data_IF_638101137283
#
_entry.id   IF_638101137283
#
_cell.length_a   1.000
_cell.length_b   1.000
_cell.length_c   1.000
_cell.angle_alpha   90.00
_cell.angle_beta   90.00
_cell.angle_gamma   90.00
#
_symmetry.space_group_name_H-M   'P 1'
#
loop_
_entity.id
_entity.type
_entity.pdbx_description
1 polymer ?
#
# COMPACT_ATOMS: atom_id res chain seq x y z
N UNK A 1 9.84 -3.28 -13.23
CA UNK A 1 9.74 -3.89 -13.90
C UNK A 1 8.57 -5.53 -13.43
N UNK A 2 8.14 -5.89 -14.86
CA UNK A 2 6.39 -7.23 -14.72
C UNK A 2 7.65 -8.38 -13.69
N UNK A 3 8.35 -8.50 -13.27
CA UNK A 3 8.93 -9.61 -12.82
C UNK A 3 9.34 -9.82 -11.54
N UNK A 4 9.49 -7.90 -10.69
CA UNK A 4 9.41 -7.79 -9.85
C UNK A 4 7.83 -7.84 -9.07
N UNK A 5 7.07 -6.94 -9.88
CA UNK A 5 5.61 -7.59 -9.74
C UNK A 5 5.25 -8.81 -9.40
N UNK A 6 5.62 -9.49 -10.35
CA UNK A 6 5.41 -11.18 -9.89
C UNK A 6 5.89 -11.68 -8.86
N UNK A 7 7.49 -11.28 -8.75
CA UNK A 7 8.06 -11.94 -7.04
C UNK A 7 6.99 -11.40 -5.86
N UNK A 8 7.07 -10.24 -5.96
CA UNK A 8 5.95 -9.39 -4.88
C UNK A 8 4.52 -10.38 -4.37
N UNK A 9 4.26 -10.54 -6.11
CA UNK A 9 2.55 -11.14 -5.78
C UNK A 9 2.27 -12.84 -5.21
N UNK A 10 3.63 -13.52 -5.71
CA UNK A 10 3.69 -15.05 -5.10
C UNK A 10 4.05 -14.82 -3.49
N UNK A 11 5.06 -13.80 -3.00
CA UNK A 11 5.40 -13.71 -1.95
C UNK A 11 3.96 -13.73 -0.85
N UNK A 12 3.27 -12.50 -1.60
CA UNK A 12 1.65 -12.33 -0.77
C UNK A 12 1.17 -13.32 -0.95
N UNK A 13 0.23 -13.78 -2.28
CA UNK A 13 -0.40 -15.15 -2.12
C UNK A 13 0.05 -15.88 -1.26
N UNK A 14 1.29 -16.75 -1.13
CA UNK A 14 1.98 -17.77 -0.56
C UNK A 14 1.93 -17.56 0.88
N UNK A 15 2.18 -16.35 1.42
CA UNK A 15 2.06 -15.67 3.25
C UNK A 15 0.12 -15.85 3.40
N UNK A 16 -0.74 -15.48 2.11
CA UNK A 16 -1.73 -15.25 3.00
C UNK A 16 -2.70 -16.96 1.99
N UNK A 17 -1.97 -17.77 1.84
CA UNK A 17 -2.90 -19.00 0.79
C UNK A 17 -3.62 -19.72 2.13
N UNK A 18 -3.78 -19.79 3.52
CA UNK A 18 -4.47 -20.64 4.47
C UNK A 18 -5.95 -19.24 4.43
N UNK A 19 -6.00 -18.33 4.21
CA UNK A 19 -6.90 -17.16 4.48
C UNK A 19 -8.01 -17.54 3.42
N UNK A 20 -9.27 -17.57 3.90
CA UNK A 20 -10.53 -17.52 3.03
C UNK A 20 -10.68 -16.87 2.48
N UNK A 21 -10.65 -14.92 2.95
CA UNK A 21 -10.94 -14.13 2.34
C UNK A 21 -9.82 -12.88 2.50
N UNK A 22 -9.40 -12.32 1.32
CA UNK A 22 -8.37 -11.53 1.83
C UNK A 22 -8.74 -10.03 1.28
N UNK A 23 -8.34 -9.10 1.79
CA UNK A 23 -8.42 -7.52 1.15
C UNK A 23 -6.84 -7.00 1.29
N UNK A 24 -6.85 -7.00 -0.35
CA UNK A 24 -5.11 -6.24 -0.89
C UNK A 24 -5.43 -4.36 -1.31
N UNK A 25 -4.62 -3.68 -0.74
CA UNK A 25 -4.44 -2.55 -1.25
C UNK A 25 -3.09 -2.01 -1.56
N UNK A 26 -3.51 -0.93 -2.78
CA UNK A 26 -2.43 -0.71 -3.52
C UNK A 26 -2.54 1.27 -3.16
N UNK A 27 -1.73 1.66 -2.71
CA UNK A 27 -1.92 3.44 -2.43
C UNK A 27 -1.18 4.03 -3.68
N UNK A 28 -0.44 3.31 -4.36
CA UNK A 28 -0.23 4.18 -5.78
C UNK A 28 -0.49 3.41 -6.76
N UNK A 29 -1.51 2.89 -7.06
CA UNK A 29 -2.01 1.63 -7.68
C UNK A 29 -1.79 1.91 -9.23
N UNK A 30 -1.07 3.17 -9.95
CA UNK A 30 -0.71 3.00 -11.59
C UNK A 30 -1.81 2.83 -12.58
N UNK A 31 -1.35 1.39 -13.05
CA UNK A 31 -2.21 1.14 -14.01
C UNK A 31 -3.30 -0.28 -12.85
N UNK A 32 -2.70 -0.24 -12.01
CA UNK A 32 -3.56 -1.75 -11.28
C UNK A 32 -2.33 -2.79 -11.72
N UNK A 33 -1.68 -3.17 -12.39
CA UNK A 33 -1.15 -4.07 -12.40
C UNK A 33 -0.57 -4.42 -11.43
N UNK A 34 -0.14 -4.23 -10.32
CA UNK A 34 0.63 -5.18 -9.12
C UNK A 34 -0.72 -5.53 -8.29
N UNK A 35 -1.93 -4.57 -7.97
CA UNK A 35 -3.27 -5.92 -7.99
C UNK A 35 -3.37 -7.29 -8.28
N UNK A 36 -3.74 -6.90 -9.51
CA UNK A 36 -4.16 -7.34 -10.95
C UNK A 36 -2.98 -8.89 -10.70
N UNK A 37 -2.11 -8.81 -10.31
CA UNK A 37 -1.05 -9.53 -10.17
C UNK A 37 -1.20 -11.02 -9.15
N UNK A 38 -1.30 -10.23 -7.98
CA UNK A 38 -1.56 -10.69 -6.53
C UNK A 38 -2.88 -11.49 -7.32
N UNK A 39 -3.66 -10.93 -7.46
CA UNK A 39 -5.14 -11.40 -7.58
C UNK A 39 -5.21 -12.87 -8.28
N UNK A 40 -4.05 -12.37 -8.76
CA UNK A 40 -3.74 -13.74 -9.94
C UNK A 40 -3.29 -15.08 -9.44
N UNK A 41 -2.10 -14.67 -8.18
CA UNK A 41 -0.60 -15.56 -7.44
C UNK A 41 -1.83 -16.06 -6.51
N UNK A 42 -2.85 -15.08 -6.29
CA UNK A 42 -3.82 -15.84 -4.97
C UNK A 42 -4.60 -16.96 -5.25
N UNK A 43 -5.50 -16.34 -6.94
CA UNK A 43 -6.37 -17.56 -7.21
C UNK A 43 -5.92 -18.76 -7.20
N UNK A 44 -4.87 -19.19 -6.92
CA UNK A 44 -3.68 -20.62 -6.84
C UNK A 44 -4.83 -21.27 -5.28
N UNK A 45 -5.33 -20.61 -4.38
CA UNK A 45 -5.13 -20.59 -2.99
C UNK A 45 -6.41 -20.63 -2.95
N UNK A 46 -7.31 -19.67 -3.62
CA UNK A 46 -8.73 -19.44 -3.01
C UNK A 46 -9.63 -18.58 -4.03
N UNK A 47 -10.78 -18.29 -4.11
CA UNK A 47 -11.22 -17.53 -5.09
C UNK A 47 -11.32 -17.01 -4.91
N UNK A 48 -11.62 -15.92 -6.56
CA UNK A 48 -11.56 -15.07 -6.81
C UNK A 48 -12.28 -13.79 -6.68
N UNK A 49 -13.61 -14.10 -6.15
CA UNK A 49 -14.57 -13.51 -5.21
C UNK A 49 -14.31 -13.09 -3.50
N UNK A 50 -13.67 -13.96 -3.11
CA UNK A 50 -12.95 -13.84 -1.65
C UNK A 50 -11.90 -12.61 -2.04
N UNK A 51 -11.60 -11.95 -2.52
CA UNK A 51 -10.53 -11.22 -2.69
C UNK A 51 -11.56 -9.61 -2.89
N UNK A 52 -10.82 -8.59 -2.01
CA UNK A 52 -11.53 -7.26 -2.25
C UNK A 52 -9.80 -6.68 -2.44
N UNK A 53 -10.22 -5.77 -3.15
CA UNK A 53 -9.35 -4.44 -4.27
C UNK A 53 -9.51 -3.60 -3.71
N UNK A 54 -8.51 -2.73 -3.03
CA UNK A 54 -8.67 -1.11 -2.29
C UNK A 54 -7.13 -0.47 -3.63
N UNK A 55 -7.75 0.33 -4.27
CA UNK A 55 -6.68 1.15 -4.98
C UNK A 55 -6.84 2.70 -4.62
N UNK A 56 -5.62 2.92 -4.69
CA UNK A 56 -6.05 4.73 -4.51
C UNK A 56 -4.89 4.93 -5.55
N UNK A 57 -4.87 6.19 -5.92
CA UNK A 57 -4.34 7.09 -7.50
C UNK A 57 -4.78 8.60 -7.52
N UNK A 58 -3.30 9.11 -7.68
CA UNK A 58 -3.79 10.62 -7.63
C UNK A 58 -3.92 11.38 -9.06
N UNK A 59 -3.46 10.54 -10.11
CA UNK A 59 -3.72 11.20 -11.06
C UNK A 59 -5.00 10.37 -11.89
N UNK A 60 -5.87 11.09 -12.00
CA UNK A 60 -7.42 10.78 -12.79
C UNK A 60 -7.02 9.94 -14.12
N UNK A 61 -6.39 10.54 -14.74
CA UNK A 61 -6.70 9.21 -15.57
C UNK A 61 -6.07 7.71 -15.70
N UNK A 62 -4.76 7.85 -14.96
CA UNK A 62 -4.28 6.73 -14.40
C UNK A 62 -5.52 6.23 -12.92
N UNK A 63 -6.08 6.63 -12.69
CA UNK A 63 -6.95 6.24 -11.80
C UNK A 63 -8.07 5.58 -12.41
N UNK A 64 -8.81 5.95 -13.36
CA UNK A 64 -9.26 5.63 -14.46
C UNK A 64 -9.39 4.62 -15.20
N UNK A 65 -7.78 4.31 -15.56
CA UNK A 65 -7.26 3.30 -16.19
C UNK A 65 -6.82 2.19 -15.18
N UNK A 66 -6.93 2.16 -13.54
CA UNK A 66 -6.88 1.27 -12.56
C UNK A 66 -8.09 0.57 -12.74
N UNK A 67 -9.43 1.33 -12.98
CA UNK A 67 -10.78 1.11 -12.60
C UNK A 67 -10.93 -0.02 -13.54
N UNK A 68 -10.97 0.18 -14.96
CA UNK A 68 -11.30 -0.16 -16.58
C UNK A 68 -10.30 -1.58 -16.40
N UNK A 69 -9.24 -1.61 -16.06
CA UNK A 69 -7.86 -2.79 -15.71
C UNK A 69 -8.63 -3.62 -14.97
N UNK A 70 -9.00 -3.62 -13.36
CA UNK A 70 -9.23 -4.54 -12.64
C UNK A 70 -10.84 -5.16 -13.11
N UNK A 71 -11.79 -4.42 -13.95
CA UNK A 71 -13.19 -4.85 -14.53
C UNK A 71 -12.74 -5.78 -15.91
N UNK A 72 -12.04 -5.42 -16.96
CA UNK A 72 -11.65 -6.10 -18.14
C UNK A 72 -11.12 -7.07 -17.62
N UNK A 73 -10.22 -7.40 -16.26
CA UNK A 73 -9.67 -8.97 -15.90
C UNK A 73 -10.75 -9.81 -15.29
N UNK A 74 -11.92 -9.19 -15.40
CA UNK A 74 -13.14 -9.94 -14.76
C UNK A 74 -13.01 -10.04 -13.35
N UNK A 75 -12.69 -8.87 -12.51
CA UNK A 75 -12.95 -8.60 -11.14
C UNK A 75 -14.61 -8.26 -10.69
N UNK A 76 -14.82 -8.66 -10.21
CA UNK A 76 -16.46 -8.51 -9.60
C UNK A 76 -16.50 -7.23 -8.71
N UNK A 77 -17.21 -5.83 -9.47
CA UNK A 77 -17.24 -4.81 -9.16
C UNK A 77 -17.14 -4.22 -7.80
N UNK A 78 -18.37 -5.54 -6.99
CA UNK A 78 -18.44 -5.10 -6.21
C UNK A 78 -17.03 -5.51 -4.68
N UNK A 79 -16.00 -5.88 -5.53
CA UNK A 79 -14.82 -6.39 -4.93
C UNK A 79 -13.67 -5.00 -4.86
N UNK A 80 -14.23 -4.20 -5.91
CA UNK A 80 -13.39 -3.06 -6.04
C UNK A 80 -13.52 -1.99 -5.46
N UNK A 81 -12.83 -1.18 -4.48
CA UNK A 81 -12.42 0.05 -3.72
C UNK A 81 -11.71 0.77 -4.39
N UNK A 82 -11.78 2.30 -4.79
CA UNK A 82 -10.84 3.04 -5.43
C UNK A 82 -11.45 4.81 -4.98
N UNK A 83 -9.91 5.29 -5.06
CA UNK A 83 -10.41 6.51 -4.46
C UNK A 83 -8.84 7.21 -4.98
N UNK A 84 -9.59 8.37 -5.77
CA UNK A 84 -8.72 9.51 -6.35
C UNK A 84 -8.18 10.64 -5.97
N UNK A 85 -7.19 10.05 -5.49
CA UNK A 85 -6.94 11.18 -3.79
C UNK A 85 -5.28 10.81 -3.93
N UNK A 86 -4.58 12.07 -3.41
CA UNK A 86 -2.99 12.06 -2.86
C UNK A 86 -2.69 11.12 -1.51
N UNK A 87 -2.37 10.14 -1.69
CA UNK A 87 -2.05 9.33 -0.53
C UNK A 87 -1.26 10.05 0.73
N UNK A 88 -0.40 10.90 0.46
CA UNK A 88 0.18 11.41 1.96
C UNK A 88 -0.72 12.40 2.16
N UNK A 89 -1.58 12.60 2.05
CA UNK A 89 -2.86 13.97 2.44
C UNK A 89 -4.50 13.74 2.40
N UNK A 90 -4.52 12.38 2.44
CA UNK A 90 -5.80 11.94 1.86
C UNK A 90 -5.95 10.63 2.38
N UNK A 91 -6.08 9.90 3.79
CA UNK A 91 -5.80 8.25 4.33
C UNK A 91 -7.19 7.96 3.83
N UNK A 92 -6.54 6.89 3.34
CA UNK A 92 -7.91 5.74 3.04
C UNK A 92 -7.38 4.40 2.66
N UNK A 93 -7.79 3.24 2.58
CA UNK A 93 -9.18 3.37 2.78
C UNK A 93 -9.62 3.64 4.53
N UNK A 94 -10.55 3.80 4.62
CA UNK A 94 -11.25 3.71 6.25
C UNK A 94 -12.60 2.98 6.67
N UNK A 95 -12.21 3.02 7.90
CA UNK A 95 -13.41 2.04 8.73
C UNK A 95 -13.70 3.22 9.66
N UNK A 96 -15.27 3.64 9.36
CA UNK A 96 -15.63 4.92 10.34
C UNK A 96 -16.15 3.89 11.54
N UNK A 97 -16.19 2.85 11.93
CA UNK A 97 -16.75 1.76 13.14
C UNK A 97 -15.93 1.55 13.64
N UNK A 98 -14.26 2.06 13.35
CA UNK A 98 -13.04 1.96 13.85
C UNK A 98 -12.16 2.73 14.73
N UNK A 99 -11.68 2.97 15.79
CA UNK A 99 -10.91 4.21 15.95
C UNK A 99 -9.06 4.02 16.48
N UNK A 100 -8.38 4.20 16.20
CA UNK A 100 -8.35 5.72 14.56
C UNK A 100 -9.63 4.98 13.47
N UNK A 101 -9.63 5.69 12.65
CA UNK A 101 -10.56 5.43 11.96
C UNK A 101 -9.99 4.79 10.27
N UNK A 102 -9.68 3.45 10.65
CA UNK A 102 -8.69 2.82 9.76
C UNK A 102 -9.07 1.66 9.44
N UNK A 103 -9.34 1.25 7.92
CA UNK A 103 -9.51 0.10 7.45
C UNK A 103 -7.97 -0.75 6.97
N UNK A 104 -7.96 -1.96 7.79
CA UNK A 104 -6.64 -2.63 8.33
C UNK A 104 -6.87 -4.28 7.19
N UNK A 105 -6.33 -3.81 6.16
CA UNK A 105 -5.90 -5.38 4.73
C UNK A 105 -5.15 -6.31 5.41
N UNK A 106 -5.00 -7.09 4.80
CA UNK A 106 -4.16 -8.64 4.81
C UNK A 106 -3.11 -8.37 3.86
N UNK A 107 -2.87 -7.70 2.80
CA UNK A 107 -1.49 -7.56 2.36
C UNK A 107 -1.83 -5.87 1.50
N UNK A 108 -0.59 -4.69 1.89
CA UNK A 108 -0.30 -3.80 1.56
C UNK A 108 0.43 -3.71 0.71
N UNK A 109 0.49 -3.59 -0.85
CA UNK A 109 1.71 -3.61 -1.90
C UNK A 109 1.64 -2.56 -2.46
N UNK A 110 2.87 -1.73 -2.92
CA UNK A 110 2.89 -0.53 -3.66
C UNK A 110 4.10 -0.07 -4.26
N UNK A 111 4.41 0.35 -5.42
CA UNK A 111 5.68 1.11 -6.04
C UNK A 111 5.19 2.56 -6.00
N UNK A 112 5.60 2.65 -5.19
CA UNK A 112 6.07 4.63 -5.22
C UNK A 112 6.07 5.16 -5.87
N UNK A 113 6.26 6.59 -6.23
CA UNK A 113 7.21 7.44 -6.89
C UNK A 113 8.25 8.30 -5.99
N UNK A 114 9.63 7.06 -6.44
CA UNK A 114 10.97 7.44 -5.97
C UNK A 114 11.28 9.11 -5.74
N UNK A 115 11.96 8.81 -4.37
CA UNK A 115 12.46 10.71 -3.97
C UNK A 115 11.44 11.67 -4.34
N UNK A 116 10.18 11.83 -4.71
CA UNK A 116 9.10 12.52 -4.76
C UNK A 116 9.36 13.50 -3.31
N UNK A 117 9.04 14.91 -3.68
CA UNK A 117 8.58 15.81 -2.68
C UNK A 117 7.38 15.79 -2.15
N UNK A 118 7.15 16.02 -0.59
CA UNK A 118 6.02 15.73 -0.20
C UNK A 118 5.75 17.31 1.21
N UNK A 119 4.63 17.36 2.06
CA UNK A 119 4.52 18.12 2.99
C UNK A 119 4.05 17.31 4.47
N UNK A 120 5.52 17.52 4.76
CA UNK A 120 5.57 17.00 6.71
C UNK A 120 4.84 17.81 7.15
N UNK A 121 4.49 19.68 7.22
CA UNK A 121 4.44 20.03 7.92
C UNK A 121 2.85 19.86 8.45
N UNK A 122 2.58 19.97 9.66
CA UNK A 122 1.13 19.79 10.38
C UNK A 122 0.98 18.30 10.67
N UNK A 123 1.98 17.51 10.27
CA UNK A 123 1.27 15.69 10.34
C UNK A 123 2.56 15.18 11.50
N UNK A 124 2.92 16.03 12.55
CA UNK A 124 3.38 15.40 13.45
C UNK A 124 2.91 14.61 14.26
N UNK A 125 0.89 14.61 14.33
CA UNK A 125 0.23 14.15 15.26
C UNK A 125 -0.65 12.74 14.15
N UNK A 126 -0.23 13.54 13.10
CA UNK A 126 -0.95 11.94 12.19
C UNK A 126 -0.39 10.37 12.49
N UNK A 127 -1.63 9.73 12.62
CA UNK A 127 -0.83 8.64 13.22
C UNK A 127 -0.58 7.63 12.47
N UNK A 128 -0.45 7.53 11.26
CA UNK A 128 0.66 7.11 10.21
C UNK A 128 2.02 7.29 10.62
N UNK A 129 2.36 8.64 11.18
CA UNK A 129 3.72 8.81 10.95
C UNK A 129 4.10 9.05 12.62
N UNK A 130 3.08 9.62 13.34
CA UNK A 130 3.34 10.01 14.86
C UNK A 130 4.74 9.25 15.50
N UNK A 131 4.21 7.72 15.59
CA UNK A 131 5.20 6.96 16.33
C UNK A 131 6.63 7.09 15.59
N UNK A 132 6.64 6.84 14.48
CA UNK A 132 8.13 6.38 13.90
C UNK A 132 8.90 7.62 13.51
N UNK A 133 8.21 9.26 13.17
CA UNK A 133 8.36 10.53 12.75
C UNK A 133 8.18 10.38 11.24
N UNK A 134 8.39 11.81 10.91
CA UNK A 134 8.19 12.20 9.16
C UNK A 134 9.52 11.87 8.77
N UNK A 135 9.24 11.39 7.16
CA UNK A 135 10.09 11.37 6.65
C UNK A 135 10.97 12.92 5.96
N UNK A 136 11.84 13.21 5.34
CA UNK A 136 12.17 14.94 5.07
C UNK A 136 10.96 15.36 3.83
N UNK A 137 11.08 16.40 3.86
CA UNK A 137 10.44 16.94 2.42
C UNK A 137 10.61 16.84 1.13
N UNK A 138 11.84 16.25 0.71
CA UNK A 138 12.91 16.11 -0.43
C UNK A 138 12.09 14.89 -0.89
N UNK A 139 11.79 14.00 -0.06
CA UNK A 139 11.92 12.50 -0.35
C UNK A 139 10.61 11.84 1.00
N UNK A 140 9.59 11.48 -0.31
CA UNK A 140 8.38 10.80 0.70
C UNK A 140 8.58 9.21 0.75
N UNK A 141 9.80 8.61 0.23
CA UNK A 141 9.99 7.51 0.51
C UNK A 141 9.45 6.51 1.78
N UNK A 142 9.99 6.74 3.03
CA UNK A 142 9.12 6.66 3.97
C UNK A 142 8.03 7.12 4.50
N UNK A 143 7.40 7.99 4.40
CA UNK A 143 5.86 8.53 4.18
C UNK A 143 4.91 7.50 3.48
N UNK A 144 5.77 7.11 2.51
CA UNK A 144 4.70 5.83 1.64
C UNK A 144 4.78 4.56 2.58
N UNK A 145 6.04 4.44 2.84
CA UNK A 145 6.37 3.01 3.94
C UNK A 145 5.41 3.14 5.17
N UNK A 146 5.68 4.46 5.76
CA UNK A 146 4.87 4.23 7.14
C UNK A 146 3.12 4.00 7.01
N UNK A 147 2.84 4.90 5.83
CA UNK A 147 1.45 4.88 5.51
C UNK A 147 1.16 3.19 5.37
N UNK A 148 1.81 2.58 4.03
CA UNK A 148 1.64 1.55 4.10
C UNK A 148 1.88 0.11 5.45
N UNK A 149 2.44 0.33 6.42
CA UNK A 149 2.11 -0.12 7.52
C UNK A 149 1.27 -0.06 8.36
N UNK A 150 0.92 1.32 8.87
CA UNK A 150 -0.26 1.46 9.33
C UNK A 150 -2.11 1.01 8.59
N UNK A 151 -1.62 0.71 7.81
CA UNK A 151 -3.01 -0.31 6.77
C UNK A 151 -3.07 -1.51 6.68
N UNK A 152 -1.89 -2.41 7.31
CA UNK A 152 -1.77 -3.72 7.75
C UNK A 152 -2.06 -3.69 8.55
N UNK A 153 -2.73 -5.43 8.83
CA UNK A 153 -3.10 -6.43 10.04
C UNK A 153 -2.16 -6.65 10.19
N UNK A 154 -1.82 -6.72 11.69
CA UNK A 154 -0.79 -7.62 13.01
C UNK A 154 -0.19 -8.94 11.71
N UNK A 155 -1.25 -9.57 11.16
CA UNK A 155 -0.92 -11.27 10.71
C UNK A 155 -1.15 -10.92 8.88
N UNK A 156 -0.63 -9.83 8.73
CA UNK A 156 -1.00 -8.94 7.13
C UNK A 156 0.73 -9.03 6.87
N UNK A 157 1.15 -8.96 5.35
CA UNK A 157 2.17 -8.25 4.65
C UNK A 157 2.13 -7.31 3.80
N UNK A 158 3.43 -6.70 4.33
CA UNK A 158 3.71 -5.50 3.39
C UNK A 158 5.05 -5.65 2.09
N UNK A 159 4.52 -5.30 0.95
CA UNK A 159 5.64 -5.59 -0.20
C UNK A 159 5.51 -4.25 -0.74
N UNK A 160 7.26 -3.79 -0.68
CA UNK A 160 6.97 -1.92 -1.26
C UNK A 160 8.74 -2.06 -2.28
N UNK A 161 8.42 -1.68 -3.16
CA UNK A 161 9.50 -1.12 -3.83
C UNK A 161 10.08 0.76 -3.58
N UNK A 162 11.40 0.55 -3.56
CA UNK A 162 11.63 1.74 -2.62
C UNK A 162 13.45 1.48 -3.40
N UNK A 163 13.73 2.66 -3.64
CA UNK A 163 15.26 3.32 -4.17
C UNK A 163 16.06 2.82 -2.56
N UNK A 164 16.95 1.85 -3.24
CA UNK A 164 18.09 1.29 -1.96
C UNK A 164 18.71 2.57 -1.20
N UNK A 165 18.54 3.52 -1.31
CA UNK A 165 19.55 4.71 -0.78
C UNK A 165 18.53 4.79 0.33
N UNK A 166 17.32 4.05 0.25
CA UNK A 166 16.65 4.20 2.29
C UNK A 166 17.21 3.38 2.97
N UNK A 167 18.03 2.54 2.54
CA UNK A 167 18.52 1.79 3.58
C UNK A 167 20.12 2.06 4.48
N UNK A 168 20.26 3.73 3.67
CA UNK A 168 21.64 3.88 4.60
C UNK A 168 21.65 5.77 4.45
N UNK A 169 20.42 6.12 3.65
CA UNK A 169 20.65 7.82 4.33
C UNK A 169 20.23 7.98 5.58
N UNK A 170 20.86 9.14 5.85
CA UNK A 170 21.44 9.70 7.24
C UNK A 170 20.14 10.50 7.84
N UNK A 171 20.34 11.22 8.92
CA UNK A 171 19.17 12.07 9.66
C UNK A 171 17.52 11.34 9.49
N UNK A 172 16.63 12.10 8.89
CA UNK A 172 14.99 11.87 9.49
C UNK A 172 14.49 10.30 8.97
N UNK A 173 15.57 9.96 7.54
CA UNK A 173 15.42 8.46 7.33
C UNK A 173 16.17 7.69 8.76
N UNK A 174 17.34 7.97 9.02
CA UNK A 174 17.96 6.64 9.98
C UNK A 174 16.97 6.78 11.05
N UNK A 175 16.75 7.66 11.64
CA UNK A 175 15.90 7.93 12.62
C UNK A 175 14.42 7.15 12.40
N UNK A 176 14.15 7.25 11.38
CA UNK A 176 12.68 6.39 11.01
C UNK A 176 12.90 4.96 11.09
N UNK A 177 14.37 4.51 10.24
CA UNK A 177 14.51 3.50 10.20
C UNK A 177 14.75 2.67 12.00
N UNK A 178 15.83 2.96 12.52
CA UNK A 178 16.02 3.05 14.03
C UNK A 178 14.57 2.45 15.11
N UNK A 179 13.20 3.54 14.48
CA UNK A 179 11.84 3.62 15.50
C UNK A 179 11.32 2.30 14.88
N UNK A 180 11.27 1.59 13.31
CA UNK A 180 10.94 0.86 12.87
C UNK A 180 11.50 -0.74 13.52
N UNK A 181 13.27 -0.60 13.96
CA UNK A 181 13.20 -1.71 14.36
C UNK A 181 13.11 -1.60 16.20
N UNK A 182 13.34 -0.77 16.49
CA UNK A 182 12.87 -1.01 17.80
C UNK A 182 11.22 -1.18 18.21
N UNK A 183 10.82 -0.96 17.64
CA UNK A 183 9.00 -0.99 17.88
C UNK A 183 8.24 -2.12 17.47
N UNK A 184 9.00 -2.69 16.42
CA UNK A 184 8.68 -3.92 15.55
C UNK A 184 9.73 -5.36 16.10
#
# INVERSE_FOLDING_TARGET
PHEVSLLMSEIVAYHLKDKEHIAIYDPTSGSGSLLINIGHSASKYMSRDSIRYYAQELKENTYNLTRMNLVMRGINPSNIFTRNADTLEDDWPIDLESYPPVLRVDAVVSNPPYSQQWSPEGKELDPRYSEYGLAPKSKADYAFLLHDLYHIKPDGIMTIVLPHGVLFRCGEEERIRTNLIEKN
#
